data_IF_948468610315
#
_entry.id   IF_948468610315
#
_cell.length_a   1.000
_cell.length_b   1.000
_cell.length_c   1.000
_cell.angle_alpha   90.00
_cell.angle_beta   90.00
_cell.angle_gamma   90.00
#
_symmetry.space_group_name_H-M   'P 1'
#
loop_
_entity.id
_entity.type
_entity.pdbx_description
1 polymer ?
#
# COMPACT_ATOMS: atom_id res chain seq x y z
N UNK A 1 1.81 14.80 -9.12
CA UNK A 1 1.72 15.86 -8.15
C UNK A 1 1.15 15.39 -7.32
N UNK A 2 1.21 15.48 -5.88
CA UNK A 2 0.09 15.53 -4.77
C UNK A 2 -0.82 16.66 -4.59
N UNK A 3 -2.30 16.24 -4.55
CA UNK A 3 -3.25 17.76 -4.13
C UNK A 3 -3.95 17.17 -2.74
N UNK A 4 -4.48 18.21 -2.42
CA UNK A 4 -5.23 18.75 -1.07
C UNK A 4 -4.34 18.10 0.04
N UNK A 5 -5.08 17.15 0.78
CA UNK A 5 -4.54 16.77 2.19
C UNK A 5 -3.00 15.77 1.95
N UNK A 6 -2.62 15.43 0.75
CA UNK A 6 -1.40 14.72 0.58
C UNK A 6 -0.33 15.25 0.14
N UNK A 7 -0.74 16.81 -0.24
CA UNK A 7 0.66 17.63 -0.47
C UNK A 7 1.00 18.61 1.09
N UNK A 8 -0.33 18.63 1.20
CA UNK A 8 -0.15 19.14 2.83
C UNK A 8 0.73 18.42 4.03
N UNK A 9 0.09 16.92 3.76
CA UNK A 9 0.75 15.78 4.59
C UNK A 9 2.07 16.11 4.31
N UNK A 10 2.91 15.69 3.02
CA UNK A 10 3.75 15.62 2.26
C UNK A 10 4.98 16.30 2.62
N UNK A 11 4.64 17.64 2.18
CA UNK A 11 5.12 19.34 3.24
C UNK A 11 5.95 19.15 4.50
N UNK A 12 4.98 18.50 5.63
CA UNK A 12 5.67 18.57 6.69
C UNK A 12 6.03 17.36 6.94
N UNK A 13 5.89 16.13 5.93
CA UNK A 13 7.05 14.95 6.40
C UNK A 13 8.40 15.27 5.84
N UNK A 14 8.17 16.11 4.61
CA UNK A 14 9.22 16.04 3.86
C UNK A 14 10.37 16.99 4.77
N UNK A 15 9.52 18.24 5.19
CA UNK A 15 10.79 19.32 6.33
C UNK A 15 11.25 18.23 7.34
N UNK A 16 10.48 17.32 8.12
CA UNK A 16 10.79 16.89 9.16
C UNK A 16 12.38 15.43 8.66
N UNK A 17 12.15 15.60 7.42
CA UNK A 17 13.00 13.76 6.65
C UNK A 17 14.23 14.90 6.38
N UNK A 18 14.37 16.25 6.00
CA UNK A 18 15.33 17.23 5.69
C UNK A 18 16.32 17.65 6.82
N UNK A 19 15.15 18.11 7.90
CA UNK A 19 15.51 18.68 9.14
C UNK A 19 16.51 17.03 9.95
N UNK A 20 16.53 15.96 9.89
CA UNK A 20 16.71 14.94 10.19
C UNK A 20 18.00 14.64 9.68
N UNK A 21 18.38 14.99 8.23
CA UNK A 21 19.59 14.97 7.44
C UNK A 21 19.16 13.89 6.53
N UNK A 22 17.89 13.25 6.48
CA UNK A 22 17.71 12.35 5.42
C UNK A 22 17.49 12.97 4.01
N UNK A 23 18.38 12.28 3.46
CA UNK A 23 18.37 12.48 1.25
C UNK A 23 16.86 11.57 0.91
N UNK A 24 15.81 12.53 0.76
CA UNK A 24 14.76 12.47 0.32
C UNK A 24 14.81 11.57 -1.21
N UNK A 25 15.10 10.20 -1.04
CA UNK A 25 14.81 9.39 -2.26
C UNK A 25 13.73 9.06 -2.70
N UNK A 26 12.92 8.59 -4.27
CA UNK A 26 12.05 8.09 -4.60
C UNK A 26 11.51 6.83 -3.33
N UNK A 27 12.41 6.10 -2.96
CA UNK A 27 12.11 4.91 -2.09
C UNK A 27 11.67 5.62 -0.68
N UNK A 28 12.38 6.97 -0.23
CA UNK A 28 11.96 7.07 0.80
C UNK A 28 10.54 7.82 0.68
N UNK A 29 9.84 8.43 -0.14
CA UNK A 29 8.89 9.06 -0.39
C UNK A 29 7.79 8.03 -0.43
N UNK A 30 8.26 6.83 -1.55
CA UNK A 30 7.21 5.47 -1.61
C UNK A 30 7.07 4.91 0.20
N UNK A 31 7.70 4.60 0.62
CA UNK A 31 7.72 3.91 1.99
C UNK A 31 6.96 4.68 3.09
N UNK A 32 7.29 6.08 3.01
CA UNK A 32 6.39 7.35 4.07
C UNK A 32 4.89 7.44 3.48
N UNK A 33 4.85 7.16 1.95
CA UNK A 33 3.64 7.37 1.10
C UNK A 33 2.94 6.25 1.57
N UNK A 34 2.98 4.87 1.38
CA UNK A 34 2.45 3.50 1.75
C UNK A 34 2.00 3.56 3.20
N UNK A 35 3.38 3.72 4.18
CA UNK A 35 3.08 4.19 5.63
C UNK A 35 1.41 5.06 6.30
N UNK A 36 1.67 5.93 5.37
CA UNK A 36 0.49 6.50 5.73
C UNK A 36 -0.67 6.23 5.76
N UNK A 37 -0.76 6.04 4.09
CA UNK A 37 -1.92 5.84 2.98
C UNK A 37 -2.37 4.51 2.86
N UNK A 38 -1.55 3.13 3.00
CA UNK A 38 -1.68 2.01 2.81
C UNK A 38 -0.64 1.01 4.34
N UNK A 39 -1.39 1.30 5.07
CA UNK A 39 -0.98 0.85 6.75
C UNK A 39 -0.79 -0.70 6.64
N UNK A 40 0.16 -1.44 7.17
CA UNK A 40 0.51 -2.50 6.92
C UNK A 40 -0.87 -3.78 7.17
N UNK A 41 -1.67 -3.01 8.10
CA UNK A 41 -2.82 -3.61 8.62
C UNK A 41 -3.83 -3.64 8.02
N UNK A 42 -4.23 -2.72 7.17
CA UNK A 42 -5.22 -2.86 5.90
C UNK A 42 -4.61 -3.60 4.67
N UNK A 43 -3.90 -3.53 4.57
CA UNK A 43 -2.86 -4.57 3.76
C UNK A 43 -3.16 -6.20 4.28
N UNK A 44 -2.64 -6.35 5.22
CA UNK A 44 -2.72 -7.60 6.08
C UNK A 44 -4.33 -8.16 6.20
N UNK A 45 -5.21 -7.26 6.68
CA UNK A 45 -6.57 -7.39 6.49
C UNK A 45 -7.69 -8.18 5.25
N UNK A 46 -6.88 -6.76 3.92
CA UNK A 46 -7.03 -7.15 2.86
C UNK A 46 -6.25 -8.91 2.18
N UNK A 47 -5.54 -8.99 2.55
CA UNK A 47 -5.16 -10.40 2.05
C UNK A 47 -5.00 -11.52 2.80
N UNK A 48 -5.84 -11.86 4.49
CA UNK A 48 -6.59 -12.42 4.79
C UNK A 48 -8.15 -12.43 3.98
N UNK A 49 -8.36 -11.10 4.16
CA UNK A 49 -9.82 -11.26 3.28
C UNK A 49 -10.05 -12.17 1.60
N UNK A 50 -8.68 -11.70 1.43
CA UNK A 50 -8.38 -12.55 -0.45
C UNK A 50 -8.03 -14.48 0.13
N UNK A 51 -7.58 -14.28 1.06
CA UNK A 51 -7.63 -16.05 1.43
C UNK A 51 -8.81 -16.59 1.45
N UNK A 52 -9.29 -15.91 2.01
CA UNK A 52 -10.87 -16.52 2.72
C UNK A 52 -11.81 -16.29 1.75
N UNK A 53 -11.38 -15.85 0.78
CA UNK A 53 -12.12 -15.30 -0.61
C UNK A 53 -13.45 -16.69 -1.23
N UNK A 54 -13.92 -16.77 -0.84
CA UNK A 54 -14.82 -17.91 -1.20
C UNK A 54 -16.17 -17.40 -2.13
N UNK A 55 -16.37 -17.72 -3.53
CA UNK A 55 -17.57 -17.85 -4.14
C UNK A 55 -18.85 -18.00 -3.31
N UNK A 56 -19.41 -18.32 -2.80
CA UNK A 56 -20.43 -19.01 -2.17
C UNK A 56 -21.42 -18.65 -3.15
N UNK A 57 -22.79 -17.40 -2.31
CA UNK A 57 -23.68 -16.51 -2.87
C UNK A 57 -23.39 -15.88 -4.34
N UNK A 58 -22.24 -15.20 -4.79
CA UNK A 58 -22.08 -14.85 -5.45
C UNK A 58 -21.93 -14.79 -6.92
N UNK A 59 -22.14 -14.52 -8.25
CA UNK A 59 -22.84 -14.86 -9.40
C UNK A 59 -20.78 -14.76 -9.84
N UNK A 60 -20.18 -15.75 -11.09
CA UNK A 60 -19.54 -16.07 -10.93
C UNK A 60 -18.09 -14.03 -11.10
N UNK A 61 -19.14 -13.26 -12.08
CA UNK A 61 -18.67 -12.16 -12.14
C UNK A 61 -18.42 -11.48 -10.97
N UNK A 62 -19.31 -11.17 -9.91
CA UNK A 62 -19.07 -10.46 -8.88
C UNK A 62 -17.77 -11.35 -8.28
N UNK A 63 -17.60 -12.48 -7.92
CA UNK A 63 -16.76 -13.01 -7.54
C UNK A 63 -15.34 -13.36 -8.69
N UNK A 64 -15.31 -12.71 -9.50
CA UNK A 64 -14.28 -12.23 -10.05
C UNK A 64 -13.83 -11.12 -9.88
N UNK A 65 -14.87 -9.80 -10.19
CA UNK A 65 -14.52 -8.57 -9.55
C UNK A 65 -13.68 -8.67 -8.48
N UNK A 66 -14.72 -8.82 -7.55
CA UNK A 66 -13.49 -9.19 -6.06
C UNK A 66 -12.69 -9.58 -6.03
N UNK A 67 -12.26 -10.93 -6.65
CA UNK A 67 -11.35 -11.80 -6.49
C UNK A 67 -10.15 -10.47 -7.14
N UNK A 68 -10.13 -9.93 -8.30
CA UNK A 68 -9.16 -8.98 -9.08
C UNK A 68 -9.05 -7.41 -7.75
N UNK A 69 -10.31 -7.56 -7.15
CA UNK A 69 -9.94 -6.05 -6.29
C UNK A 69 -9.18 -6.24 -5.26
N UNK A 70 -8.95 -7.48 -4.85
CA UNK A 70 -8.26 -8.30 -3.31
C UNK A 70 -7.06 -8.78 -3.77
N UNK A 71 -7.00 -9.04 -4.87
CA UNK A 71 -5.33 -9.72 -5.73
C UNK A 71 -4.72 -8.35 -5.54
N UNK A 72 -4.82 -7.17 -5.64
CA UNK A 72 -4.10 -5.96 -5.82
C UNK A 72 -3.54 -5.84 -4.37
N UNK A 73 -4.03 -6.13 -3.13
CA UNK A 73 -3.25 -6.11 -1.82
C UNK A 73 -2.32 -7.76 -1.83
N UNK A 74 -2.15 -8.09 -2.34
CA UNK A 74 -1.39 -9.79 -2.34
C UNK A 74 -0.50 -9.83 -1.89
N UNK A 75 0.84 -10.06 -1.53
CA UNK A 75 1.96 -9.69 -2.12
C UNK A 75 2.33 -11.04 -3.13
N UNK A 76 1.66 -12.10 -3.14
CA UNK A 76 1.95 -12.76 -4.24
C UNK A 76 1.81 -11.97 -5.78
N UNK A 77 1.08 -11.17 -6.14
CA UNK A 77 0.90 -10.03 -7.05
C UNK A 77 1.60 -8.66 -7.00
N UNK A 78 2.20 -8.38 -6.08
CA UNK A 78 2.88 -7.47 -5.62
C UNK A 78 4.34 -7.85 -5.35
N UNK A 79 5.23 -7.82 -6.03
CA UNK A 79 6.72 -7.38 -5.67
C UNK A 79 7.24 -6.62 -5.34
N UNK A 80 7.42 -5.54 -4.42
CA UNK A 80 8.00 -4.65 -4.33
C UNK A 80 9.56 -4.67 -3.81
N UNK A 81 9.63 -5.38 -2.84
CA UNK A 81 11.16 -5.67 -2.66
C UNK A 81 11.02 -7.35 -2.14
N UNK A 82 11.89 -8.69 -3.22
CA UNK A 82 12.74 -9.30 -1.98
C UNK A 82 14.31 -8.55 -2.19
N UNK A 83 14.76 -8.00 -0.62
CA UNK A 83 15.71 -7.74 -0.21
C UNK A 83 15.74 -6.37 -0.10
N UNK A 84 16.07 -6.06 0.76
CA UNK A 84 16.31 -5.46 1.87
C UNK A 84 16.61 -5.56 3.40
N UNK A 85 17.76 -6.66 3.84
CA UNK A 85 18.24 -7.22 4.39
C UNK A 85 19.62 -6.60 4.70
N UNK A 86 19.79 -5.66 4.91
CA UNK A 86 21.07 -5.20 5.69
C UNK A 86 20.39 -3.74 6.36
#
# INVERSE_FOLDING_TARGET
>A
MLVGEAEYWWDITRRLLEGGGIIITWEVFRAKFFEKYFPNDVRRAKEIEFMQLKQGNMTAGEYASKFEELGKYSTFFYHPDEKCYL
#
